data_IF_783107445379
#
_entry.id   IF_783107445379
#
_cell.length_a   1.000
_cell.length_b   1.000
_cell.length_c   1.000
_cell.angle_alpha   90.00
_cell.angle_beta   90.00
_cell.angle_gamma   90.00
#
_symmetry.space_group_name_H-M   'P 1'
#
loop_
_entity.id
_entity.type
_entity.pdbx_description
1 polymer ?
#
# COMPACT_ATOMS: atom_id res chain seq x y z
N UNK A 1 -11.54 9.30 -0.49
CA UNK A 1 -11.38 8.17 0.25
C UNK A 1 -9.42 7.86 -0.34
N UNK A 2 -9.68 7.96 -1.21
CA UNK A 2 -7.95 7.26 -1.68
C UNK A 2 -6.87 8.27 -1.21
N UNK A 3 -6.67 9.29 -0.58
CA UNK A 3 -6.11 10.22 -0.59
C UNK A 3 -5.67 9.60 1.22
N UNK A 4 -7.20 9.76 1.87
CA UNK A 4 -7.49 9.46 3.30
C UNK A 4 -6.32 8.35 3.55
N UNK A 5 -6.93 6.73 2.89
CA UNK A 5 -6.38 5.65 2.85
C UNK A 5 -4.66 5.75 2.76
N UNK A 6 -4.22 6.56 2.06
CA UNK A 6 -2.78 6.74 1.76
C UNK A 6 -2.32 7.34 2.73
N UNK A 7 -2.64 8.66 3.40
CA UNK A 7 -2.58 9.36 4.47
C UNK A 7 -2.69 8.77 5.61
N UNK A 8 -3.42 7.50 5.81
CA UNK A 8 -3.35 6.61 6.90
C UNK A 8 -2.33 5.59 7.22
N UNK A 9 -2.70 4.87 6.08
CA UNK A 9 -1.02 4.17 6.04
C UNK A 9 0.06 4.48 6.11
N UNK A 10 0.87 6.00 5.62
CA UNK A 10 2.01 6.21 5.38
C UNK A 10 2.25 6.27 6.92
N UNK A 11 1.21 7.33 7.89
CA UNK A 11 1.31 7.60 8.91
C UNK A 11 1.80 5.96 10.16
N UNK A 12 0.73 4.95 10.14
CA UNK A 12 1.07 3.98 10.46
C UNK A 12 2.37 3.29 9.77
N UNK A 13 2.96 3.69 8.92
CA UNK A 13 4.19 3.25 8.21
C UNK A 13 5.49 4.13 9.28
N UNK A 14 5.39 5.16 8.85
CA UNK A 14 6.01 6.31 9.56
C UNK A 14 6.56 6.09 11.14
N UNK A 15 5.52 5.84 12.10
CA UNK A 15 5.44 6.01 13.62
C UNK A 15 5.44 4.46 14.12
N UNK A 16 4.63 3.48 13.63
CA UNK A 16 5.05 2.22 14.51
C UNK A 16 6.01 1.69 13.73
N UNK A 17 7.38 1.34 14.18
CA UNK A 17 8.05 0.35 14.23
C UNK A 17 7.77 -0.39 15.85
N UNK A 18 6.47 -1.46 15.54
CA UNK A 18 6.08 -2.89 14.57
C UNK A 18 5.03 -3.54 14.23
N UNK A 19 4.33 -2.97 13.35
CA UNK A 19 2.84 -3.37 13.10
C UNK A 19 2.90 -3.50 11.97
N UNK A 20 4.14 -2.77 10.67
CA UNK A 20 4.07 -3.21 8.98
C UNK A 20 4.75 -4.58 8.97
N UNK A 21 4.47 -5.73 8.57
CA UNK A 21 5.14 -7.08 8.70
C UNK A 21 5.85 -6.86 9.85
N UNK A 22 4.21 -7.87 10.88
CA UNK A 22 4.40 -8.49 11.91
C UNK A 22 4.62 -9.89 11.06
N UNK A 23 6.58 -10.17 11.09
CA UNK A 23 7.18 -11.35 10.23
C UNK A 23 6.09 -12.79 10.07
N UNK A 24 6.11 -13.47 8.94
CA UNK A 24 5.96 -14.78 9.26
C UNK A 24 6.03 -15.65 10.44
N UNK A 25 7.04 -15.01 10.71
CA UNK A 25 8.08 -15.75 11.63
C UNK A 25 7.05 -15.16 13.35
N UNK A 26 6.71 -13.97 13.47
CA UNK A 26 5.92 -13.71 14.52
C UNK A 26 4.70 -14.23 14.50
N UNK A 27 3.99 -14.04 13.57
CA UNK A 27 2.63 -14.89 12.90
C UNK A 27 2.77 -16.30 13.69
N UNK A 28 3.47 -16.88 13.05
CA UNK A 28 3.94 -18.38 13.78
C UNK A 28 3.94 -18.78 15.32
N UNK A 29 4.15 -17.60 15.91
CA UNK A 29 4.20 -17.51 17.30
C UNK A 29 2.80 -17.24 18.09
N UNK A 30 1.88 -16.73 17.33
CA UNK A 30 0.64 -16.70 17.76
C UNK A 30 -0.02 -17.74 18.30
N UNK A 31 -1.08 -17.43 18.55
CA UNK A 31 -2.18 -19.21 18.86
C UNK A 31 -2.84 -18.92 17.33
N UNK A 32 -3.16 -20.48 17.16
CA UNK A 32 -4.05 -20.31 15.52
C UNK A 32 -5.12 -19.58 15.82
N UNK A 33 -5.94 -19.11 16.71
CA UNK A 33 -6.84 -18.08 16.88
C UNK A 33 -6.49 -17.08 16.24
N UNK A 34 -5.42 -16.28 17.17
CA UNK A 34 -4.99 -14.69 16.78
C UNK A 34 -4.72 -14.76 15.35
N UNK A 35 -4.02 -15.94 14.85
CA UNK A 35 -3.16 -16.11 13.63
C UNK A 35 -3.86 -15.90 12.58
N UNK A 36 -5.01 -16.92 12.80
CA UNK A 36 -5.96 -16.50 11.77
C UNK A 36 -6.94 -15.36 11.58
N UNK A 37 -7.19 -14.42 12.68
CA UNK A 37 -7.91 -13.09 13.17
C UNK A 37 -6.88 -12.16 11.98
N UNK A 38 -5.48 -12.27 12.87
CA UNK A 38 -4.63 -11.48 11.86
C UNK A 38 -5.10 -11.46 10.07
N UNK A 39 -4.62 -12.53 9.58
CA UNK A 39 -4.40 -12.49 8.40
C UNK A 39 -6.18 -12.50 7.64
N UNK A 40 -7.06 -12.90 8.31
CA UNK A 40 -8.45 -11.91 7.41
C UNK A 40 -8.84 -10.53 8.50
N UNK A 41 -7.99 -9.74 9.19
CA UNK A 41 -7.82 -8.89 9.13
C UNK A 41 -6.67 -7.67 7.42
N UNK A 42 -5.84 -8.56 7.39
CA UNK A 42 -5.19 -8.01 6.55
C UNK A 42 -5.64 -8.10 5.11
N UNK A 43 -6.55 -9.26 4.86
CA UNK A 43 -7.09 -9.55 3.79
C UNK A 43 -8.17 -8.13 3.74
N UNK A 44 -8.89 -7.98 4.94
CA UNK A 44 -10.43 -7.39 4.57
C UNK A 44 -9.20 -5.67 4.41
N UNK A 45 -8.28 -5.70 4.78
CA UNK A 45 -8.01 -4.19 4.67
C UNK A 45 -7.59 -4.05 3.33
N UNK A 46 -6.98 -5.14 2.71
CA UNK A 46 -6.47 -5.43 1.05
C UNK A 46 -8.11 -5.08 0.20
N UNK A 47 -9.03 -5.63 0.73
CA UNK A 47 -9.95 -5.54 0.00
C UNK A 47 -10.75 -4.16 -0.43
N UNK A 48 -10.55 -3.76 1.00
CA UNK A 48 -11.33 -2.21 1.25
C UNK A 48 -10.14 -1.51 -0.12
N UNK A 49 -9.10 -1.17 0.34
CA UNK A 49 -8.46 -0.69 -0.59
C UNK A 49 -8.72 -0.93 -2.49
N UNK A 50 -8.85 -2.29 -2.69
CA UNK A 50 -9.19 -2.72 -4.20
C UNK A 50 -10.58 -1.81 -4.17
N UNK A 51 -11.57 -1.89 -3.25
CA UNK A 51 -12.69 -1.32 -3.79
C UNK A 51 -12.13 -0.08 -4.56
N UNK A 52 -11.51 0.42 -2.93
CA UNK A 52 -11.72 2.17 -3.33
C UNK A 52 -10.82 2.76 -4.62
N UNK A 53 -9.52 1.77 -4.84
CA UNK A 53 -8.84 1.96 -6.25
C UNK A 53 -9.73 1.78 -7.00
N UNK A 54 -10.72 0.62 -7.22
CA UNK A 54 -11.83 0.53 -8.49
C UNK A 54 -12.69 1.62 -8.65
N UNK A 55 -13.14 2.33 -7.41
CA UNK A 55 -14.25 3.72 -7.58
C UNK A 55 -12.99 4.32 -8.09
N UNK A 56 -12.36 4.76 -7.88
CA UNK A 56 -11.15 5.61 -8.42
C UNK A 56 -11.25 5.50 -9.85
N UNK A 57 -10.62 4.39 -10.10
CA UNK A 57 -9.64 3.91 -11.31
C UNK A 57 -11.48 3.02 -11.89
N UNK A 58 -12.18 3.30 -12.38
CA UNK A 58 -13.02 1.99 -12.89
C UNK A 58 -13.09 1.14 -14.14
N UNK A 59 -12.05 1.64 -14.68
CA UNK A 59 -11.27 0.68 -16.03
C UNK A 59 -10.18 -0.06 -15.96
N UNK A 60 -9.96 -0.27 -14.64
CA UNK A 60 -8.64 -0.91 -14.11
C UNK A 60 -9.34 -2.33 -13.67
N UNK A 61 -9.08 -3.29 -13.99
CA UNK A 61 -9.59 -4.69 -14.00
C UNK A 61 -9.16 -4.88 -12.38
N UNK A 62 -9.96 -5.61 -11.81
CA UNK A 62 -9.55 -6.24 -10.23
C UNK A 62 -8.61 -6.89 -10.22
N UNK A 63 -7.90 -8.04 -10.72
CA UNK A 63 -6.71 -8.31 -10.73
C UNK A 63 -5.69 -7.62 -10.74
N UNK A 64 -5.90 -6.42 -11.35
CA UNK A 64 -4.71 -5.20 -11.66
C UNK A 64 -4.51 -4.39 -10.47
N UNK A 65 -6.02 -3.88 -10.25
CA UNK A 65 -6.22 -3.25 -8.95
C UNK A 65 -6.00 -3.57 -7.67
N UNK A 66 -5.82 -4.98 -7.64
CA UNK A 66 -5.07 -6.41 -6.33
C UNK A 66 -3.64 -5.73 -6.56
N UNK A 67 -3.30 -6.25 -7.81
CA UNK A 67 -1.69 -6.36 -7.62
C UNK A 67 -1.03 -4.94 -7.56
N UNK A 68 -1.45 -3.66 -8.09
CA UNK A 68 -1.23 -2.00 -8.09
C UNK A 68 -1.69 -2.12 -6.19
N UNK A 69 -2.63 -2.42 -5.69
CA UNK A 69 -2.47 -2.47 -3.93
C UNK A 69 -1.61 -3.08 -3.79
N UNK A 70 -1.12 -4.35 -3.72
CA UNK A 70 0.16 -4.96 -2.98
C UNK A 70 1.57 -4.15 -3.49
N UNK A 71 1.43 -4.12 -5.03
CA UNK A 71 3.09 -2.86 -5.30
C UNK A 71 3.15 -1.96 -4.31
N UNK A 72 1.90 -1.12 -4.37
CA UNK A 72 1.45 -0.09 -3.51
C UNK A 72 2.30 -0.08 -1.83
N UNK A 73 1.78 -0.98 -0.77
CA UNK A 73 1.73 -1.51 0.18
C UNK A 73 3.42 -1.72 0.33
N UNK A 74 3.99 -2.52 -0.85
CA UNK A 74 5.79 -2.51 -0.75
C UNK A 74 6.52 -1.22 -0.49
N UNK A 75 5.93 -0.36 -1.30
CA UNK A 75 6.01 1.04 -1.03
C UNK A 75 6.41 1.59 -0.01
N UNK A 76 4.95 1.45 0.31
CA UNK A 76 5.12 1.90 1.91
C UNK A 76 5.53 1.24 2.76
N UNK A 77 5.48 0.48 2.76
CA UNK A 77 6.73 -0.73 3.86
C UNK A 77 7.69 -0.66 3.34
N UNK A 78 8.30 -0.10 2.52
CA UNK A 78 9.87 -0.32 2.66
C UNK A 78 10.51 1.14 3.66
N UNK A 79 9.35 1.27 4.76
CA UNK A 79 10.36 2.41 5.58
C UNK A 79 10.73 1.95 6.49
N UNK A 80 11.25 0.87 6.77
CA UNK A 80 11.98 0.70 7.94
C UNK A 80 13.04 0.07 7.47
N UNK A 81 13.36 -0.14 5.68
CA UNK A 81 14.69 -0.25 5.26
C UNK A 81 15.17 0.86 5.05
N UNK A 82 14.47 2.03 4.65
CA UNK A 82 14.98 3.32 3.83
C UNK A 82 16.16 4.27 4.63
N UNK A 83 16.75 3.55 5.74
CA UNK A 83 18.18 4.02 6.13
C UNK A 83 18.45 4.19 7.59
N UNK A 84 19.72 4.49 7.81
CA UNK A 84 20.11 4.89 9.20
C UNK A 84 19.36 6.51 9.19
N UNK A 85 19.39 6.85 10.51
CA UNK A 85 18.94 7.98 11.32
C UNK A 85 19.79 9.15 10.27
N UNK A 86 19.08 9.91 9.29
CA UNK A 86 20.07 11.31 8.61
C UNK A 86 20.24 10.83 7.58
N UNK A 87 19.73 9.70 7.07
CA UNK A 87 19.95 9.53 5.08
C UNK A 87 18.56 9.68 4.77
N UNK A 88 17.48 10.23 5.14
CA UNK A 88 16.25 10.27 4.56
C UNK A 88 15.74 12.30 4.99
N UNK A 89 14.90 12.51 4.67
CA UNK A 89 14.13 13.93 4.74
C UNK A 89 13.64 13.48 5.85
N UNK A 90 13.31 14.83 6.90
CA UNK A 90 12.47 14.61 7.95
C UNK A 90 11.04 13.85 7.76
N UNK A 91 10.06 13.48 8.94
CA UNK A 91 9.18 12.75 8.80
C UNK A 91 8.12 12.89 7.65
N UNK A 92 7.51 14.46 7.94
CA UNK A 92 6.46 15.19 7.18
C UNK A 92 7.33 15.56 5.44
N UNK A 93 8.25 15.51 5.01
CA UNK A 93 9.07 15.39 3.75
C UNK A 93 8.73 14.06 3.09
N UNK A 94 9.13 12.67 3.98
CA UNK A 94 9.19 11.48 3.81
C UNK A 94 7.87 11.29 3.78
N UNK A 95 6.36 11.33 4.38
CA UNK A 95 5.16 11.46 4.20
C UNK A 95 4.93 12.29 2.64
N UNK A 96 5.13 13.20 2.67
CA UNK A 96 4.78 14.19 1.11
C UNK A 96 4.87 13.51 -0.10
N UNK A 97 6.79 12.34 0.29
CA UNK A 97 6.99 11.98 -0.60
C UNK A 97 6.41 10.31 -0.93
N UNK A 98 5.92 9.82 -0.01
CA UNK A 98 5.40 8.48 0.05
C UNK A 98 3.74 8.53 -0.96
N UNK A 99 3.32 10.18 -0.41
CA UNK A 99 1.91 10.05 -0.87
C UNK A 99 1.97 10.52 -2.26
N UNK A 100 2.64 10.76 -2.73
CA UNK A 100 2.87 11.16 -4.32
C UNK A 100 3.41 10.19 -5.16
N UNK A 101 4.72 9.30 -4.29
CA UNK A 101 4.80 8.06 -5.22
C UNK A 101 3.58 6.64 -5.29
N UNK A 102 2.42 6.95 -4.27
CA UNK A 102 1.58 6.03 -3.88
C UNK A 102 0.44 6.52 -5.82
N UNK A 103 0.14 7.77 -5.05
CA UNK A 103 -0.58 8.50 -6.28
C UNK A 103 -0.55 8.12 -7.78
N UNK A 104 1.17 8.10 -7.81
CA UNK A 104 1.84 8.06 -9.35
C UNK A 104 2.02 6.33 -9.73
N UNK A 105 1.90 5.41 -8.51
CA UNK A 105 1.77 4.09 -8.74
C UNK A 105 0.40 4.09 -9.77
N UNK A 106 -0.57 4.54 -8.81
CA UNK A 106 -2.06 3.55 -8.94
C UNK A 106 -2.45 4.59 -10.43
N UNK A 107 -1.63 6.01 -10.62
CA UNK A 107 -2.35 6.59 -11.60
C UNK A 107 -1.75 5.95 -12.72
N UNK A 108 -0.23 5.40 -12.81
CA UNK A 108 0.13 4.42 -13.80
C UNK A 108 -0.46 3.10 -14.34
N UNK A 109 -1.03 2.90 -12.96
CA UNK A 109 -1.68 1.36 -13.43
C UNK A 109 -2.84 1.56 -14.22
N UNK A 110 -3.42 2.81 -13.82
CA UNK A 110 -4.42 3.26 -14.89
C UNK A 110 -4.22 3.96 -16.53
N UNK A 111 -3.08 4.20 -16.71
CA UNK A 111 -2.70 4.69 -17.89
C UNK A 111 -1.85 3.78 -18.70
N UNK A 112 -1.59 2.34 -19.06
CA UNK A 112 -1.53 1.68 -19.24
C UNK A 112 -2.16 1.15 -20.57
N UNK A 113 -3.38 0.74 -20.34
CA UNK A 113 -4.36 0.17 -21.19
C UNK A 113 -4.93 1.71 -22.47
N UNK A 114 -4.59 2.75 -22.34
CA UNK A 114 -5.77 4.17 -22.41
C UNK A 114 -4.98 4.54 -24.14
N UNK A 115 -3.96 4.27 -23.85
CA UNK A 115 -2.83 5.09 -25.37
C UNK A 115 -2.61 3.93 -26.31
N UNK A 116 -2.64 2.58 -26.34
CA UNK A 116 -1.98 1.73 -27.16
C UNK A 116 -3.10 1.56 -28.42
N UNK A 117 -4.79 1.41 -27.89
CA UNK A 117 -5.85 1.37 -28.95
C UNK A 117 -6.03 2.82 -29.38
N UNK A 118 -5.57 3.55 -29.33
CA UNK A 118 -5.87 4.98 -30.57
C UNK A 118 -4.63 5.02 -31.69
N UNK A 119 -3.59 4.34 -31.86
CA UNK A 119 -2.93 4.66 -32.85
C UNK A 119 -3.27 3.22 -33.75
N UNK A 120 -4.30 3.17 -34.81
CA UNK A 120 -4.10 2.29 -35.13
C UNK A 120 -5.82 2.56 -36.51
#
# INVERSE_FOLDING_TARGET
>A
MLDSLIEGHIDFALDDRPLIILHDRELDRLRDTDRKLVRSLQRQYVELWVEVVREVYPRLAEAEARACVHAVFGLLNSTPHLGRPGALPGRAATAALLHRLALGAFGGAHGVDGDVNRAS
#
